data_IF_671420430248
#
_entry.id   IF_671420430248
#
_cell.length_a   1.000
_cell.length_b   1.000
_cell.length_c   1.000
_cell.angle_alpha   90.00
_cell.angle_beta   90.00
_cell.angle_gamma   90.00
#
_symmetry.space_group_name_H-M   'P 1'
#
loop_
_entity.id
_entity.type
_entity.pdbx_description
1 polymer ?
#
# COMPACT_ATOMS: atom_id res chain seq x y z
N UNK A 1 2.65 -10.61 3.26
CA UNK A 1 2.82 -10.55 1.85
C UNK A 1 2.77 -12.54 2.15
N UNK A 2 2.42 -13.24 3.30
CA UNK A 2 1.65 -14.06 3.02
C UNK A 2 0.39 -14.39 2.54
N UNK A 3 -0.74 -13.92 2.75
CA UNK A 3 -2.06 -13.83 2.03
C UNK A 3 -1.87 -13.88 0.11
N UNK A 4 -0.56 -13.07 -0.36
CA UNK A 4 -0.20 -13.30 -1.87
C UNK A 4 0.29 -14.76 -2.31
N UNK A 5 1.12 -15.09 -1.37
CA UNK A 5 1.75 -16.22 -1.67
C UNK A 5 1.08 -17.56 -1.96
N UNK A 6 0.16 -17.67 -0.59
CA UNK A 6 -0.89 -18.90 -0.57
C UNK A 6 -1.95 -18.77 -1.14
N UNK A 7 -2.52 -17.33 -1.90
CA UNK A 7 -4.00 -17.01 -2.63
C UNK A 7 -3.65 -16.64 -4.19
N UNK A 8 -2.18 -16.26 -4.57
CA UNK A 8 -1.71 -16.06 -5.84
C UNK A 8 -1.15 -16.81 -6.55
N UNK A 9 0.14 -16.82 -5.80
CA UNK A 9 1.54 -17.61 -5.99
C UNK A 9 1.52 -18.61 -5.99
N UNK A 10 1.20 -19.61 -5.24
CA UNK A 10 1.31 -20.88 -5.15
C UNK A 10 0.44 -22.20 -5.89
N UNK A 11 -0.81 -21.43 -5.78
CA UNK A 11 -1.89 -21.90 -6.60
C UNK A 11 -1.84 -22.06 -7.48
N UNK A 12 -1.21 -21.39 -8.55
CA UNK A 12 -0.51 -20.57 -10.20
C UNK A 12 0.90 -21.42 -10.29
N UNK A 13 1.57 -21.47 -9.47
CA UNK A 13 2.61 -22.54 -9.44
C UNK A 13 2.54 -24.40 -9.75
N UNK A 14 1.36 -24.56 -8.63
CA UNK A 14 0.34 -25.90 -8.69
C UNK A 14 0.17 -25.82 -10.05
N UNK A 15 -0.82 -25.08 -10.66
CA UNK A 15 -1.39 -25.02 -11.68
C UNK A 15 -0.55 -25.33 -13.37
N UNK A 16 0.41 -24.61 -12.78
CA UNK A 16 1.75 -24.82 -13.57
C UNK A 16 2.90 -25.83 -13.57
N UNK A 17 2.31 -26.84 -13.08
CA UNK A 17 3.19 -27.53 -12.71
C UNK A 17 4.35 -27.64 -11.87
N UNK A 18 4.64 -26.45 -11.77
CA UNK A 18 6.00 -25.76 -11.14
C UNK A 18 5.76 -26.57 -9.48
N UNK A 19 7.07 -27.54 -9.53
CA UNK A 19 7.11 -27.79 -7.90
C UNK A 19 8.09 -28.03 -7.39
N UNK A 20 9.83 -27.34 -8.17
CA UNK A 20 10.60 -27.31 -7.75
C UNK A 20 10.99 -25.73 -7.69
N UNK A 21 12.26 -24.69 -6.92
CA UNK A 21 12.34 -23.72 -7.12
C UNK A 21 12.88 -23.53 -8.27
N UNK A 22 13.71 -24.01 -8.37
CA UNK A 22 14.56 -24.06 -10.13
C UNK A 22 13.58 -24.06 -11.00
N UNK A 23 12.53 -24.33 -11.45
CA UNK A 23 11.47 -23.94 -12.38
C UNK A 23 11.34 -22.85 -13.00
N UNK A 24 11.47 -22.03 -11.38
CA UNK A 24 11.22 -20.38 -11.77
C UNK A 24 12.54 -19.81 -12.14
N UNK A 25 12.18 -19.44 -13.90
CA UNK A 25 12.76 -18.62 -14.40
C UNK A 25 11.84 -17.19 -14.46
N UNK A 26 12.95 -16.28 -14.77
CA UNK A 26 12.30 -14.76 -15.17
C UNK A 26 11.22 -14.89 -16.02
N UNK A 27 11.27 -15.91 -17.42
CA UNK A 27 9.83 -16.22 -18.32
C UNK A 27 8.50 -16.58 -17.47
N UNK A 28 9.13 -17.75 -16.58
CA UNK A 28 7.97 -18.71 -15.93
C UNK A 28 7.82 -17.38 -14.96
N UNK A 29 8.02 -16.89 -14.23
CA UNK A 29 7.43 -15.70 -13.54
C UNK A 29 6.90 -14.25 -14.23
N UNK A 30 7.30 -14.22 -15.16
CA UNK A 30 6.88 -13.46 -16.30
C UNK A 30 5.42 -14.10 -16.64
N UNK A 31 5.03 -15.00 -17.08
CA UNK A 31 3.71 -15.37 -16.97
C UNK A 31 2.14 -15.00 -16.08
N UNK A 32 3.47 -15.47 -14.51
CA UNK A 32 2.50 -15.12 -13.38
C UNK A 32 1.91 -13.27 -13.50
N UNK A 33 2.92 -12.77 -14.17
CA UNK A 33 2.88 -11.53 -14.19
C UNK A 33 1.46 -11.07 -14.88
N UNK A 34 1.80 -11.55 -16.45
CA UNK A 34 0.84 -11.47 -17.61
C UNK A 34 -0.36 -11.96 -16.86
N UNK A 35 -0.71 -13.23 -16.72
CA UNK A 35 -2.33 -13.43 -15.52
C UNK A 35 -2.73 -12.65 -14.78
N UNK A 36 -1.75 -11.98 -13.78
CA UNK A 36 -2.56 -10.95 -12.68
C UNK A 36 -3.04 -10.15 -13.46
N UNK A 37 -2.63 -9.98 -14.48
CA UNK A 37 -3.03 -8.44 -15.68
C UNK A 37 -4.49 -9.16 -16.29
N UNK A 38 -4.21 -10.29 -16.73
CA UNK A 38 -5.64 -10.39 -17.62
C UNK A 38 -6.81 -11.15 -16.36
N UNK A 39 -6.34 -11.53 -15.39
CA UNK A 39 -7.42 -11.95 -14.63
C UNK A 39 -8.84 -11.49 -14.14
N UNK A 40 -9.67 -11.33 -14.31
CA UNK A 40 -11.21 -10.83 -14.04
C UNK A 40 -11.26 -11.30 -12.77
N UNK A 41 -11.82 -10.51 -11.68
CA UNK A 41 -12.69 -10.88 -10.91
C UNK A 41 -13.70 -10.82 -10.21
N UNK A 42 -14.06 -11.09 -9.22
CA UNK A 42 -15.78 -10.17 -9.10
C UNK A 42 -16.06 -9.16 -9.13
N UNK A 43 -15.25 -8.01 -9.22
CA UNK A 43 -15.17 -6.44 -9.48
C UNK A 43 -14.30 -6.12 -10.52
N UNK A 44 -14.04 -7.06 -11.59
CA UNK A 44 -13.53 -6.58 -12.69
C UNK A 44 -12.09 -7.31 -12.82
N UNK A 45 -11.40 -6.52 -13.40
CA UNK A 45 -9.91 -6.68 -14.13
C UNK A 45 -8.86 -6.19 -12.43
N UNK A 46 -7.78 -6.67 -11.98
CA UNK A 46 -6.98 -6.16 -11.16
C UNK A 46 -6.35 -4.64 -11.55
N UNK A 47 -6.46 -3.75 -10.47
CA UNK A 47 -5.64 -2.41 -10.88
C UNK A 47 -4.24 -2.56 -11.01
N UNK A 48 -3.69 -1.59 -11.49
CA UNK A 48 -2.06 -2.15 -11.64
C UNK A 48 -1.23 -1.99 -10.89
N UNK A 49 -1.93 -0.95 -9.31
CA UNK A 49 -1.24 -1.00 -8.10
C UNK A 49 -1.67 -2.20 -7.54
N UNK A 50 -2.40 -2.62 -7.89
CA UNK A 50 -2.70 -4.23 -6.96
C UNK A 50 -1.58 -5.33 -7.87
N UNK A 51 -1.52 -5.46 -8.56
CA UNK A 51 -0.82 -6.50 -9.38
C UNK A 51 0.48 -6.37 -9.53
N UNK A 52 1.09 -4.90 -9.46
CA UNK A 52 2.66 -4.42 -8.86
C UNK A 52 2.41 -4.80 -7.54
N UNK A 53 1.62 -4.58 -6.14
CA UNK A 53 1.81 -5.01 -4.69
C UNK A 53 1.67 -6.56 -4.90
N UNK A 54 1.36 -7.50 -5.56
CA UNK A 54 1.21 -8.65 -5.73
C UNK A 54 2.62 -9.57 -6.28
N UNK A 55 3.23 -9.00 -7.10
CA UNK A 55 4.53 -9.08 -8.06
C UNK A 55 5.41 -8.89 -7.08
N UNK A 56 5.52 -7.24 -6.28
CA UNK A 56 6.27 -7.32 -5.13
C UNK A 56 6.72 -8.22 -4.40
N UNK A 57 5.46 -9.05 -3.73
CA UNK A 57 5.56 -9.95 -2.76
C UNK A 57 6.60 -11.37 -3.27
N UNK A 58 6.09 -11.31 -4.49
CA UNK A 58 7.06 -12.61 -5.08
C UNK A 58 8.76 -12.29 -5.43
N UNK A 59 8.74 -10.85 -5.62
CA UNK A 59 10.34 -10.38 -5.53
C UNK A 59 10.87 -10.72 -4.53
N UNK A 60 10.37 -10.11 -3.41
CA UNK A 60 10.85 -10.20 -2.24
C UNK A 60 10.62 -11.98 -1.92
N UNK A 61 10.13 -12.61 -1.97
CA UNK A 61 10.09 -14.30 -1.38
C UNK A 61 11.23 -14.93 -2.47
N UNK A 62 11.08 -14.26 -3.75
CA UNK A 62 11.79 -15.48 -4.53
C UNK A 62 13.47 -14.74 -4.30
N UNK A 63 13.70 -13.52 -3.53
CA UNK A 63 14.97 -13.12 -3.19
C UNK A 63 15.40 -14.08 -1.83
N UNK A 64 14.31 -14.19 -1.00
CA UNK A 64 14.61 -14.62 0.11
C UNK A 64 14.60 -16.52 -0.18
N UNK A 65 13.96 -16.74 -1.34
CA UNK A 65 14.80 -17.91 -1.99
C UNK A 65 16.14 -18.64 -1.70
N UNK A 66 16.98 -17.71 -2.46
CA UNK A 66 17.88 -17.43 -3.00
C UNK A 66 18.85 -17.34 -2.08
N UNK A 67 18.94 -16.89 -0.25
CA UNK A 67 19.54 -17.05 0.59
C UNK A 67 20.02 -18.10 1.10
N UNK A 68 20.84 -18.37 2.00
CA UNK A 68 21.08 -19.90 2.26
C UNK A 68 20.43 -20.28 3.26
N UNK A 69 19.56 -19.65 3.83
CA UNK A 69 18.24 -20.10 5.00
C UNK A 69 16.78 -20.27 3.80
N UNK A 70 16.89 -19.47 2.19
CA UNK A 70 15.78 -20.34 1.37
C UNK A 70 16.58 -21.24 0.67
N UNK A 71 17.84 -21.80 1.31
CA UNK A 71 17.95 -23.09 0.29
C UNK A 71 17.92 -23.38 -1.06
N UNK A 72 17.94 -22.04 -2.21
CA UNK A 72 17.53 -22.46 -3.45
C UNK A 72 18.49 -21.88 -4.11
N UNK A 73 19.56 -21.73 -3.92
CA UNK A 73 20.85 -20.83 -4.86
C UNK A 73 20.46 -20.78 -6.57
N UNK A 74 19.84 -21.71 -7.19
CA UNK A 74 19.29 -21.41 -8.59
C UNK A 74 18.05 -20.64 -8.83
N UNK A 75 17.49 -20.59 -7.90
CA UNK A 75 16.27 -19.76 -8.63
C UNK A 75 17.13 -18.37 -9.10
N UNK A 76 17.04 -18.04 -10.08
CA UNK A 76 17.50 -16.73 -10.97
C UNK A 76 16.15 -15.84 -11.52
N UNK A 77 14.91 -16.21 -10.69
CA UNK A 77 13.95 -15.41 -10.83
C UNK A 77 13.56 -14.06 -10.68
N UNK A 78 14.03 -13.03 -11.36
CA UNK A 78 13.46 -11.38 -10.43
C UNK A 78 12.17 -10.57 -11.27
N UNK A 79 10.89 -11.28 -10.90
CA UNK A 79 9.88 -10.45 -11.77
C UNK A 79 10.22 -9.26 -11.88
N UNK A 80 10.13 -8.51 -12.94
CA UNK A 80 9.30 -7.22 -13.44
C UNK A 80 8.85 -6.58 -13.08
N UNK A 81 9.15 -5.67 -12.28
CA UNK A 81 7.47 -5.15 -11.58
C UNK A 81 6.65 -4.18 -12.80
N UNK A 82 5.54 -4.55 -12.84
CA UNK A 82 5.15 -3.39 -13.70
C UNK A 82 5.02 -2.26 -13.47
N UNK A 83 5.76 -1.16 -14.53
CA UNK A 83 5.41 0.24 -14.55
C UNK A 83 4.25 1.36 -13.84
N UNK A 84 4.48 1.44 -12.77
CA UNK A 84 3.41 2.45 -11.47
C UNK A 84 2.67 3.20 -12.94
N UNK A 85 1.74 3.30 -11.95
CA UNK A 85 0.70 3.96 -12.55
C UNK A 85 0.33 5.51 -12.19
N UNK A 86 0.67 6.14 -13.12
CA UNK A 86 0.59 7.86 -12.19
C UNK A 86 -0.99 7.90 -11.51
N UNK A 87 -1.00 8.49 -10.71
CA UNK A 87 -2.38 8.66 -10.25
C UNK A 87 -2.50 10.43 -9.95
N UNK A 88 -3.33 10.47 -10.54
CA UNK A 88 -3.86 12.39 -10.43
C UNK A 88 -4.46 12.11 -8.92
N UNK A 89 -3.99 12.84 -8.67
CA UNK A 89 -4.89 12.93 -7.34
C UNK A 89 -6.12 14.18 -7.15
N UNK A 90 -7.26 13.24 -6.59
CA UNK A 90 -8.21 14.36 -6.72
C UNK A 90 -7.83 15.21 -5.73
N UNK A 91 -7.95 16.71 -5.66
CA UNK A 91 -7.84 17.55 -4.63
C UNK A 91 -8.67 18.54 -4.54
N UNK A 92 -9.33 18.16 -3.17
CA UNK A 92 -10.72 18.49 -2.92
C UNK A 92 -10.66 20.24 -3.06
N UNK A 93 -11.94 21.34 -3.33
CA UNK A 93 -11.89 22.55 -3.37
C UNK A 93 -12.03 23.10 -1.97
N UNK A 94 -12.34 24.20 -1.64
CA UNK A 94 -12.33 24.77 -0.14
C UNK A 94 -13.64 24.47 0.05
N UNK A 95 -14.89 24.51 -1.32
CA UNK A 95 -16.11 24.30 -0.79
C UNK A 95 -16.79 23.08 -0.71
N UNK A 96 -15.85 22.28 -1.41
CA UNK A 96 -16.11 20.79 -0.58
C UNK A 96 -15.60 20.43 0.68
N UNK A 97 -15.15 20.83 1.04
CA UNK A 97 -14.40 20.80 2.53
C UNK A 97 -15.60 21.49 3.52
N UNK A 98 -15.56 22.57 2.83
CA UNK A 98 -16.51 23.34 3.79
C UNK A 98 -18.05 22.38 3.88
N UNK A 99 -18.30 22.00 2.37
CA UNK A 99 -19.55 21.16 2.60
C UNK A 99 -19.58 19.95 3.17
N UNK A 100 -18.31 19.16 3.54
CA UNK A 100 -18.47 18.08 4.42
C UNK A 100 -18.15 18.56 6.03
N UNK A 101 -17.71 19.70 6.13
CA UNK A 101 -17.58 20.13 7.10
C UNK A 101 -19.32 20.48 7.56
N UNK A 102 -20.17 21.17 6.82
CA UNK A 102 -21.00 21.14 7.49
C UNK A 102 -21.85 20.01 7.18
N UNK A 103 -21.68 19.18 6.59
CA UNK A 103 -22.61 18.10 6.70
C UNK A 103 -22.11 16.57 8.43
N UNK A 104 -21.11 17.18 9.09
CA UNK A 104 -20.81 16.75 10.15
C UNK A 104 -21.57 17.25 11.15
N UNK A 105 -22.56 16.23 12.37
CA UNK A 105 -23.08 16.28 12.92
C UNK A 105 -22.40 16.76 14.16
N UNK A 106 -21.40 17.29 14.37
CA UNK A 106 -21.03 17.20 15.92
C UNK A 106 -19.64 18.02 16.02
N UNK A 107 -19.39 19.32 16.47
CA UNK A 107 -17.97 19.52 16.54
C UNK A 107 -16.90 18.94 16.62
N UNK A 108 -16.71 17.62 17.08
CA UNK A 108 -15.49 16.52 17.03
C UNK A 108 -15.55 16.35 15.63
N UNK A 109 -16.59 16.33 14.96
CA UNK A 109 -16.62 15.20 13.33
C UNK A 109 -15.93 16.67 12.29
N UNK A 110 -16.67 17.86 12.97
CA UNK A 110 -16.17 19.19 12.22
C UNK A 110 -14.49 19.20 12.18
N UNK A 111 -13.95 19.22 13.55
CA UNK A 111 -12.44 19.58 13.89
C UNK A 111 -11.63 18.32 12.76
N UNK A 112 -12.58 17.17 12.93
CA UNK A 112 -11.47 16.08 12.51
C UNK A 112 -11.44 16.05 10.80
N UNK A 113 -12.36 16.81 10.28
CA UNK A 113 -12.73 17.69 8.75
C UNK A 113 -11.57 18.76 9.00
N UNK A 114 -11.50 19.47 9.34
CA UNK A 114 -10.60 20.77 9.38
C UNK A 114 -9.23 19.89 9.50
N UNK A 115 -8.76 19.14 10.54
CA UNK A 115 -7.79 18.96 10.67
C UNK A 115 -7.18 18.18 9.50
N UNK A 116 -7.82 17.71 8.74
CA UNK A 116 -7.56 16.60 7.93
C UNK A 116 -7.22 17.60 6.66
N UNK A 117 -8.01 18.48 6.70
CA UNK A 117 -7.69 19.37 5.02
C UNK A 117 -7.04 20.51 5.08
N UNK A 118 -6.44 20.88 6.86
CA UNK A 118 -5.43 22.14 6.94
C UNK A 118 -3.85 21.36 6.93
N UNK A 119 -3.88 20.24 7.76
CA UNK A 119 -2.60 20.03 8.17
C UNK A 119 -2.15 18.36 7.58
N UNK A 120 -3.19 18.06 6.43
CA UNK A 120 -2.95 16.56 5.82
C UNK A 120 -2.30 15.44 6.40
N UNK A 121 -2.76 15.16 7.63
CA UNK A 121 -2.54 13.91 8.89
C UNK A 121 -3.24 12.58 7.87
N UNK A 122 -2.88 11.99 8.09
CA UNK A 122 -3.31 10.73 7.67
C UNK A 122 -4.07 10.32 8.84
N UNK A 123 -5.33 9.27 8.57
CA UNK A 123 -6.53 8.65 9.80
C UNK A 123 -6.12 8.59 11.05
N UNK A 124 -4.87 7.55 10.41
CA UNK A 124 -4.44 6.75 12.13
C UNK A 124 -3.61 7.98 12.72
N UNK A 125 -2.92 8.58 12.28
CA UNK A 125 -2.32 9.83 13.24
C UNK A 125 -3.32 10.96 13.72
N UNK A 126 -4.13 11.28 12.77
CA UNK A 126 -5.88 11.92 13.77
C UNK A 126 -5.89 11.24 14.70
N UNK A 127 -6.55 9.75 14.52
CA UNK A 127 -7.36 8.71 15.75
C UNK A 127 -6.37 8.98 17.25
N UNK A 128 -4.71 9.14 16.78
CA UNK A 128 -4.04 9.03 18.04
C UNK A 128 -3.58 10.65 18.54
N UNK A 129 -3.99 11.70 18.02
CA UNK A 129 -4.06 13.06 18.89
C UNK A 129 -4.59 12.72 19.91
N UNK A 130 -3.72 13.70 20.99
CA UNK A 130 -4.08 14.09 22.68
C UNK A 130 -4.42 15.74 22.05
N UNK A 131 -5.21 16.13 22.87
CA UNK A 131 -4.96 17.71 23.59
C UNK A 131 -3.69 17.84 24.04
N UNK A 132 -2.99 17.31 24.38
CA UNK A 132 -1.59 17.70 25.12
C UNK A 132 -0.93 17.70 23.63
N UNK A 133 -1.07 16.86 22.56
CA UNK A 133 -0.19 17.37 21.52
C UNK A 133 -0.48 18.48 20.65
N UNK A 134 -1.76 19.63 21.19
CA UNK A 134 -1.71 20.70 20.51
C UNK A 134 -0.48 21.90 21.74
N UNK A 135 0.36 22.41 20.87
CA UNK A 135 0.65 23.57 21.64
C UNK A 135 0.86 24.76 21.25
N UNK A 136 1.31 25.86 21.62
CA UNK A 136 1.62 27.49 20.99
C UNK A 136 2.82 27.69 21.00
N UNK A 137 3.69 26.72 20.16
CA UNK A 137 5.02 27.51 19.83
C UNK A 137 5.25 29.28 19.78
N UNK A 138 4.86 30.25 19.42
CA UNK A 138 4.38 31.54 19.83
C UNK A 138 3.08 31.91 19.80
N UNK A 139 3.06 32.80 20.63
CA UNK A 139 1.83 33.67 20.97
C UNK A 139 0.84 33.90 19.84
N UNK A 140 -0.38 32.97 19.39
CA UNK A 140 -1.04 33.14 18.28
C UNK A 140 -0.78 32.48 16.85
N UNK A 141 0.31 31.15 17.35
CA UNK A 141 0.74 30.36 16.54
C UNK A 141 0.68 28.54 17.30
N UNK A 142 -0.37 28.48 16.48
CA UNK A 142 -0.56 26.57 17.20
C UNK A 142 -0.03 25.56 16.27
N UNK A 143 0.43 24.84 16.87
CA UNK A 143 1.17 23.70 15.93
C UNK A 143 0.49 22.10 16.92
N UNK A 144 0.68 21.43 15.95
CA UNK A 144 0.40 19.74 16.50
C UNK A 144 1.41 19.16 16.12
N UNK A 145 1.58 18.57 17.37
CA UNK A 145 2.97 17.18 17.24
C UNK A 145 2.50 16.23 17.08
N UNK A 146 2.82 15.19 15.30
CA UNK A 146 2.26 14.18 14.94
C UNK A 146 3.52 13.01 15.26
N UNK A 147 2.62 12.02 15.83
CA UNK A 147 3.41 10.33 15.92
C UNK A 147 3.45 9.78 14.63
N UNK A 148 4.46 10.31 13.71
CA UNK A 148 4.76 9.63 12.11
C UNK A 148 4.95 8.35 12.36
N UNK A 149 4.60 7.22 11.07
CA UNK A 149 5.26 6.01 10.89
C UNK A 149 6.50 6.16 11.30
N UNK A 150 7.30 4.91 11.88
CA UNK A 150 8.96 4.74 12.54
C UNK A 150 9.15 5.68 13.20
N UNK A 151 8.75 6.25 13.90
CA UNK A 151 9.01 7.16 15.51
C UNK A 151 9.75 8.40 14.93
N UNK A 152 9.55 8.77 13.78
CA UNK A 152 9.76 10.33 13.33
C UNK A 152 8.66 10.93 13.83
N UNK A 153 8.57 11.69 14.51
CA UNK A 153 7.71 13.10 15.11
C UNK A 153 7.70 13.72 14.41
N UNK A 154 6.61 15.01 14.20
CA UNK A 154 7.01 15.99 13.21
C UNK A 154 6.23 17.19 13.30
#
# INVERSE_FOLDING_TARGET
YDATLTRQFLPWCASEEIQNPGDLTPQVVGRFTARLIERQGPRGPLSRSTVRSYVRAVRVFLAWVQTPEGGAAAVGASPRLPRPEQRVLDVLTREEIQTMENAAKTERDKLIVRVLADCGLRLGEVLALRAEDLWEPRRGEFALKVRGKGSRDR
#
